data_IF_504982947260
#
_entry.id   IF_504982947260
#
_cell.length_a   1.000
_cell.length_b   1.000
_cell.length_c   1.000
_cell.angle_alpha   90.00
_cell.angle_beta   90.00
_cell.angle_gamma   90.00
#
_symmetry.space_group_name_H-M   'P 1'
#
loop_
_entity.id
_entity.type
_entity.pdbx_description
1 polymer ?
#
# COMPACT_ATOMS: atom_id res chain seq x y z
N UNK A 1 10.22 43.21 7.01
CA UNK A 1 9.07 41.85 7.17
C UNK A 1 9.57 40.68 8.40
N UNK A 2 8.60 40.30 9.19
CA UNK A 2 8.63 39.64 10.29
C UNK A 2 9.09 38.44 9.84
N UNK A 3 10.20 37.84 10.47
CA UNK A 3 10.84 36.11 10.06
C UNK A 3 9.93 35.27 10.21
N UNK A 4 8.94 35.34 11.20
CA UNK A 4 7.75 34.72 11.41
C UNK A 4 6.69 34.52 10.17
N UNK A 5 6.33 35.87 9.51
CA UNK A 5 5.81 35.63 8.07
C UNK A 5 6.53 35.38 6.82
N UNK A 6 7.96 35.16 7.27
CA UNK A 6 8.35 34.74 5.61
C UNK A 6 8.19 33.16 6.13
N UNK A 7 8.49 32.58 7.04
CA UNK A 7 8.27 30.99 7.47
C UNK A 7 6.73 31.05 7.12
N UNK A 8 5.67 31.58 7.58
CA UNK A 8 4.94 31.21 7.05
C UNK A 8 4.47 31.35 5.76
N UNK A 9 4.84 32.50 5.46
CA UNK A 9 4.37 32.14 3.65
C UNK A 9 5.60 31.07 2.62
N UNK A 10 6.57 30.80 3.49
CA UNK A 10 7.53 29.87 2.55
C UNK A 10 6.45 28.72 2.73
N UNK A 11 6.06 28.02 3.90
CA UNK A 11 5.53 26.61 4.19
C UNK A 11 3.81 26.75 3.42
N UNK A 12 3.36 28.19 2.88
CA UNK A 12 2.03 27.94 2.40
C UNK A 12 2.35 28.23 0.82
N UNK A 13 1.71 27.32 -0.11
CA UNK A 13 1.63 27.23 -1.62
C UNK A 13 1.17 28.87 -1.78
N UNK A 14 1.83 29.17 -2.98
CA UNK A 14 1.92 30.23 -3.53
C UNK A 14 0.74 30.84 -3.93
N UNK A 15 -0.53 30.34 -4.01
CA UNK A 15 -1.61 29.91 -4.57
C UNK A 15 -2.58 31.07 -3.53
N UNK A 16 -2.37 30.62 -2.15
CA UNK A 16 -2.67 31.11 -1.48
C UNK A 16 -3.22 32.58 -0.95
N UNK A 17 -1.74 32.84 -1.00
CA UNK A 17 -0.80 34.33 -1.10
C UNK A 17 -1.38 35.17 -1.82
N UNK A 18 -2.85 35.88 -1.89
CA UNK A 18 -2.21 36.60 -3.14
C UNK A 18 -1.81 37.87 -3.22
N UNK A 19 -1.28 38.33 -2.41
CA UNK A 19 -0.15 39.52 -1.80
C UNK A 19 0.76 39.61 -0.89
N UNK A 20 2.28 40.31 -1.20
CA UNK A 20 2.96 40.04 -0.25
C UNK A 20 3.24 40.83 1.05
N UNK A 21 1.76 41.49 1.47
CA UNK A 21 1.48 42.04 2.91
C UNK A 21 1.07 41.11 3.93
N UNK A 22 1.18 41.72 5.30
CA UNK A 22 1.11 40.92 6.22
C UNK A 22 -0.64 39.97 6.55
N UNK A 23 -1.39 40.65 5.85
CA UNK A 23 -2.54 40.45 6.15
C UNK A 23 -3.34 39.06 5.12
N UNK A 24 -2.47 39.59 3.75
CA UNK A 24 -2.98 38.48 2.53
C UNK A 24 -2.37 36.79 2.58
N UNK A 25 -0.77 37.27 3.68
CA UNK A 25 -0.06 36.37 3.99
C UNK A 25 -0.60 35.63 5.18
N UNK A 26 -1.27 36.13 6.33
CA UNK A 26 -2.18 35.32 7.17
C UNK A 26 -3.60 34.73 6.94
N UNK A 27 -3.96 35.39 6.33
CA UNK A 27 -5.53 35.07 5.41
C UNK A 27 -5.28 33.68 4.47
N UNK A 28 -4.23 33.63 4.11
CA UNK A 28 -3.99 32.49 2.89
C UNK A 28 -3.50 31.30 3.44
N UNK A 29 -2.41 31.34 5.17
CA UNK A 29 -2.38 30.77 5.97
C UNK A 29 -3.54 30.11 6.05
N UNK A 30 -4.61 31.07 6.91
CA UNK A 30 -5.68 30.25 7.66
C UNK A 30 -6.36 29.51 6.45
N UNK A 31 -6.62 30.35 4.99
CA UNK A 31 -7.30 29.15 4.08
C UNK A 31 -6.88 27.91 4.16
N UNK A 32 -5.46 27.97 4.03
CA UNK A 32 -4.97 27.06 3.33
C UNK A 32 -5.05 25.37 4.63
N UNK A 33 -4.70 26.42 6.05
CA UNK A 33 -5.21 25.24 6.97
C UNK A 33 -6.45 24.48 6.95
N UNK A 34 -7.06 25.29 6.94
CA UNK A 34 -8.91 24.85 6.83
C UNK A 34 -8.90 23.68 5.55
N UNK A 35 -8.06 24.19 4.29
CA UNK A 35 -8.40 22.89 3.86
C UNK A 35 -7.91 22.00 3.79
N UNK A 36 -6.66 21.97 4.77
CA UNK A 36 -5.92 20.72 4.95
C UNK A 36 -6.76 19.95 6.26
N UNK A 37 -7.92 20.16 6.98
CA UNK A 37 -8.02 20.08 7.97
C UNK A 37 -9.25 19.66 7.46
N UNK A 38 -9.49 19.76 6.56
CA UNK A 38 -11.22 19.61 5.60
C UNK A 38 -10.65 17.84 5.22
N UNK A 39 -9.46 18.08 4.48
CA UNK A 39 -9.15 16.97 3.74
C UNK A 39 -8.63 16.00 4.72
N UNK A 40 -7.96 16.06 5.82
CA UNK A 40 -7.66 15.15 7.01
C UNK A 40 -9.01 14.73 7.45
N UNK A 41 -10.36 15.46 7.70
CA UNK A 41 -11.43 14.98 8.09
C UNK A 41 -12.38 13.86 7.01
N UNK A 42 -12.21 14.05 5.75
CA UNK A 42 -12.38 13.94 4.85
C UNK A 42 -11.91 12.08 4.50
N UNK A 43 -10.46 12.18 4.82
CA UNK A 43 -9.43 10.80 5.16
C UNK A 43 -9.98 9.93 5.95
N UNK A 44 -9.95 10.24 7.14
CA UNK A 44 -10.68 9.78 8.49
C UNK A 44 -11.77 8.97 8.37
N UNK A 45 -12.84 9.93 8.04
CA UNK A 45 -14.20 9.35 7.83
C UNK A 45 -13.79 8.04 6.36
N UNK A 46 -13.44 8.33 5.22
CA UNK A 46 -13.28 7.44 4.17
C UNK A 46 -12.29 5.88 5.09
N UNK A 47 -11.56 5.91 6.37
CA UNK A 47 -11.00 5.41 6.65
C UNK A 47 -11.88 4.39 7.69
N UNK A 48 -12.77 4.99 8.24
CA UNK A 48 -13.58 4.88 8.87
C UNK A 48 -14.95 3.40 8.41
N UNK A 49 -15.21 4.33 7.05
CA UNK A 49 -16.50 3.62 6.39
C UNK A 49 -15.43 2.23 5.92
N UNK A 50 -14.21 2.33 5.56
CA UNK A 50 -13.09 1.31 4.83
C UNK A 50 -13.64 -0.45 6.25
N UNK A 51 -13.35 0.36 7.74
CA UNK A 51 -13.12 -0.59 8.84
C UNK A 51 -14.16 -1.04 9.35
N UNK A 52 -14.91 0.15 8.67
CA UNK A 52 -16.87 -0.60 9.37
C UNK A 52 -17.60 -1.39 8.55
N UNK A 53 -17.24 -1.80 6.88
CA UNK A 53 -18.04 -2.57 6.20
C UNK A 53 -18.13 -4.24 7.00
N UNK A 54 -18.97 -4.46 7.51
CA UNK A 54 -19.32 -5.80 8.18
C UNK A 54 -19.13 -6.94 7.30
N UNK A 55 -17.88 -7.22 7.27
CA UNK A 55 -18.02 -8.87 6.57
C UNK A 55 -18.99 -10.15 7.54
N UNK A 56 -20.53 -9.98 6.68
CA UNK A 56 -21.00 -11.02 7.45
C UNK A 56 -20.11 -12.58 7.56
N UNK A 57 -19.70 -12.70 8.83
CA UNK A 57 -19.55 -13.88 9.70
C UNK A 57 -20.53 -14.49 10.09
N UNK A 58 -20.40 -15.71 8.91
CA UNK A 58 -21.53 -17.31 9.98
C UNK A 58 -20.86 -17.59 11.09
N UNK A 59 -21.53 -17.38 11.97
CA UNK A 59 -21.32 -18.57 13.23
C UNK A 59 -21.10 -19.86 12.65
N UNK A 60 -20.24 -20.63 13.50
CA UNK A 60 -19.97 -21.91 13.34
C UNK A 60 -21.20 -23.06 13.44
N UNK A 61 -21.18 -24.08 12.75
CA UNK A 61 -20.65 -25.46 13.86
C UNK A 61 -19.90 -26.53 13.43
N UNK A 62 -19.24 -26.60 14.23
CA UNK A 62 -18.09 -28.22 14.80
C UNK A 62 -19.03 -29.20 13.16
N UNK A 63 -17.75 -29.90 12.68
CA UNK A 63 -18.01 -31.70 12.44
C UNK A 63 -17.00 -31.81 11.14
N UNK A 64 -16.11 -32.47 11.40
CA UNK A 64 -15.41 -34.02 10.15
C UNK A 64 -14.71 -33.25 9.02
N UNK A 65 -14.19 -33.27 8.36
CA UNK A 65 -12.99 -34.25 7.75
C UNK A 65 -13.49 -33.80 6.00
N UNK A 66 -12.60 -33.74 5.43
CA UNK A 66 -12.89 -34.08 3.44
C UNK A 66 -12.24 -32.52 2.88
N UNK A 67 -11.56 -32.91 1.54
CA UNK A 67 -10.47 -31.58 1.26
C UNK A 67 -10.92 -30.43 0.40
N UNK A 68 -10.50 -29.66 0.41
CA UNK A 68 -10.65 -28.03 0.10
C UNK A 68 -10.90 -28.26 -1.71
N UNK A 69 -12.12 -27.88 -2.06
CA UNK A 69 -11.96 -27.37 -3.72
C UNK A 69 -12.14 -25.58 -3.38
N UNK A 70 -10.96 -24.67 -4.28
CA UNK A 70 -11.56 -23.31 -4.05
C UNK A 70 -12.37 -22.43 -4.56
N UNK A 71 -12.91 -22.10 -3.38
CA UNK A 71 -14.24 -21.37 -3.80
C UNK A 71 -14.21 -19.80 -4.28
N UNK A 72 -14.42 -19.54 -5.82
CA UNK A 72 -14.68 -18.42 -6.42
C UNK A 72 -15.53 -17.49 -5.45
N UNK A 73 -15.08 -16.41 -5.27
CA UNK A 73 -16.64 -15.35 -4.77
C UNK A 73 -15.69 -14.49 -5.97
N UNK A 74 -16.49 -13.57 -6.28
CA UNK A 74 -16.35 -12.83 -7.22
C UNK A 74 -16.31 -11.37 -6.25
N UNK A 75 -15.55 -10.30 -6.15
CA UNK A 75 -16.11 -8.88 -5.48
C UNK A 75 -15.87 -8.45 -6.77
N UNK A 76 -16.91 -8.02 -7.16
CA UNK A 76 -17.22 -6.96 -8.44
C UNK A 76 -16.96 -5.31 -7.76
N UNK A 77 -15.86 -5.14 -8.11
CA UNK A 77 -15.66 -3.51 -8.62
C UNK A 77 -15.85 -3.22 -10.14
N UNK A 78 -16.53 -2.49 -10.69
CA UNK A 78 -16.62 -2.51 -11.59
C UNK A 78 -15.65 -0.86 -12.09
N UNK A 79 -14.37 -0.85 -12.39
CA UNK A 79 -13.74 -0.90 -13.07
C UNK A 79 -13.42 -1.22 -14.23
N UNK A 80 -13.48 -0.57 -14.97
CA UNK A 80 -13.26 -1.69 -16.85
C UNK A 80 -11.84 -1.30 -16.82
N UNK A 81 -11.08 -2.98 -16.76
CA UNK A 81 -9.71 -3.80 -17.37
C UNK A 81 -8.71 -3.44 -16.78
N UNK A 82 -8.84 -3.63 -15.26
CA UNK A 82 -7.92 -4.00 -14.65
C UNK A 82 -7.61 -5.73 -13.81
N UNK A 83 -6.89 -6.64 -14.42
CA UNK A 83 -6.92 -7.88 -13.88
C UNK A 83 -5.81 -7.65 -12.50
N UNK A 84 -6.03 -8.44 -11.74
CA UNK A 84 -5.50 -7.76 -10.36
C UNK A 84 -5.72 -9.29 -9.48
N UNK A 85 -5.08 -9.09 -8.43
CA UNK A 85 -5.08 -10.20 -7.51
C UNK A 85 -4.53 -9.29 -5.98
N UNK A 86 -5.12 -10.19 -4.98
CA UNK A 86 -5.25 -9.95 -3.77
C UNK A 86 -4.93 -11.36 -2.54
N UNK A 87 -3.75 -11.01 -1.69
CA UNK A 87 -3.72 -12.39 -0.80
C UNK A 87 -3.16 -11.53 0.61
N UNK A 88 -4.26 -11.52 1.66
CA UNK A 88 -4.18 -10.84 3.02
C UNK A 88 -4.71 -11.88 4.64
N UNK A 89 -3.36 -11.71 5.07
CA UNK A 89 -3.01 -12.19 5.99
C UNK A 89 -2.90 -11.30 7.73
N UNK A 90 -2.90 -11.85 8.54
CA UNK A 90 -2.35 -10.74 9.83
C UNK A 90 -1.35 -10.45 9.78
N UNK A 91 -0.17 -11.07 8.71
CA UNK A 91 0.99 -9.95 9.06
C UNK A 91 1.51 -8.95 7.76
N UNK A 92 0.81 -9.49 6.32
CA UNK A 92 0.69 -8.54 5.44
C UNK A 92 -0.80 -8.41 4.42
N UNK A 93 -1.17 -7.32 3.97
CA UNK A 93 -1.51 -6.85 3.08
C UNK A 93 -0.74 -7.13 1.48
N UNK A 94 -1.57 -8.06 0.83
CA UNK A 94 -0.52 -8.08 -0.44
C UNK A 94 -1.72 -7.65 -1.79
N UNK A 95 -1.42 -6.91 -2.45
CA UNK A 95 -2.06 -6.40 -4.11
C UNK A 95 -0.64 -6.55 -4.79
N UNK A 96 -1.15 -6.99 -6.06
CA UNK A 96 -0.47 -7.08 -7.04
C UNK A 96 -1.99 -6.71 -8.59
N UNK A 97 -1.43 -5.86 -9.63
CA UNK A 97 -2.14 -5.25 -11.14
C UNK A 97 -0.92 -5.17 -11.85
N UNK A 98 -1.73 -5.79 -12.49
CA UNK A 98 -1.31 -5.63 -14.16
C UNK A 98 -1.44 -4.10 -14.68
N UNK A 99 -0.11 -3.45 -15.42
CA UNK A 99 -0.02 -2.40 -15.87
C UNK A 99 0.69 -2.33 -17.22
N UNK A 100 -0.12 -2.28 -18.47
CA UNK A 100 0.86 -2.46 -19.74
C UNK A 100 1.88 -3.81 -19.40
N UNK A 101 2.66 -3.36 -20.10
CA UNK A 101 3.95 -4.86 -19.30
C UNK A 101 4.01 -5.12 -18.24
N UNK A 102 3.83 -4.43 -17.16
CA UNK A 102 4.69 -4.20 -15.64
C UNK A 102 3.48 -4.81 -14.58
N UNK A 103 4.36 -5.04 -13.47
CA UNK A 103 2.72 -5.15 -12.57
C UNK A 103 3.09 -4.58 -11.54
N UNK A 104 1.90 -4.10 -10.78
CA UNK A 104 2.27 -3.02 -9.72
C UNK A 104 1.84 -3.84 -8.66
N UNK A 105 2.88 -4.17 -7.72
CA UNK A 105 3.00 -4.99 -6.26
C UNK A 105 2.71 -4.22 -5.33
N UNK A 106 1.80 -4.01 -4.21
CA UNK A 106 1.68 -2.89 -3.43
C UNK A 106 1.77 -3.89 -1.85
N UNK A 107 2.31 -4.05 -1.14
CA UNK A 107 2.22 -4.61 0.14
C UNK A 107 2.80 -3.97 1.34
N UNK A 108 1.20 -4.31 2.60
CA UNK A 108 1.29 -3.46 3.48
C UNK A 108 1.48 -4.51 4.75
N UNK A 109 2.70 -3.91 5.63
CA UNK A 109 2.77 -4.75 6.82
C UNK A 109 2.99 -4.31 7.95
N UNK A 110 3.47 -5.13 8.86
CA UNK A 110 4.10 -4.28 10.17
C UNK A 110 5.74 -4.38 9.57
N UNK A 111 6.79 -3.22 10.32
CA UNK A 111 8.13 -2.91 10.36
C UNK A 111 8.68 -4.42 11.11
N UNK A 112 9.05 -5.31 10.20
CA UNK A 112 9.80 -6.69 10.31
C UNK A 112 11.64 -6.30 9.73
N UNK A 113 12.26 -6.53 10.37
CA UNK A 113 14.01 -6.61 10.00
C UNK A 113 13.67 -7.16 8.90
N UNK A 114 14.70 -7.30 7.14
CA UNK A 114 15.14 -7.77 7.00
C UNK A 114 13.94 -8.55 5.84
N UNK A 115 12.72 -8.49 6.11
CA UNK A 115 11.66 -8.29 5.07
C UNK A 115 11.94 -7.96 3.97
N UNK A 116 12.04 -7.15 3.64
CA UNK A 116 12.03 -6.60 2.18
C UNK A 116 13.33 -6.95 1.44
N UNK A 117 14.36 -7.71 2.06
CA UNK A 117 15.38 -8.44 1.26
C UNK A 117 14.32 -10.10 1.08
N UNK A 118 13.66 -10.85 1.56
CA UNK A 118 13.09 -11.69 1.35
C UNK A 118 11.89 -11.77 0.55
N UNK A 119 11.12 -10.67 -0.16
CA UNK A 119 10.55 -10.03 -0.50
C UNK A 119 10.93 -10.04 -2.25
N UNK A 120 12.19 -9.56 -1.92
CA UNK A 120 13.32 -9.32 -2.99
C UNK A 120 13.83 -10.75 -3.84
N UNK A 121 14.24 -11.82 -3.06
CA UNK A 121 14.70 -12.83 -3.27
C UNK A 121 13.09 -13.57 -3.93
N UNK A 122 12.57 -13.34 -3.77
CA UNK A 122 11.12 -14.05 -4.18
C UNK A 122 11.02 -13.48 -5.35
N UNK A 123 11.05 -12.30 -5.85
CA UNK A 123 10.94 -11.47 -7.24
C UNK A 123 11.78 -12.05 -8.08
N UNK A 124 12.73 -12.38 -7.25
CA UNK A 124 14.30 -12.79 -8.07
C UNK A 124 14.49 -14.11 -8.63
N UNK A 125 13.61 -15.32 -7.92
CA UNK A 125 13.60 -16.30 -8.21
C UNK A 125 12.53 -16.56 -9.21
N UNK A 126 11.30 -15.45 -9.60
CA UNK A 126 10.28 -15.85 -10.24
C UNK A 126 10.99 -15.18 -11.66
N UNK A 127 11.97 -14.35 -11.60
CA UNK A 127 12.66 -13.53 -13.01
C UNK A 127 11.80 -12.24 -12.87
N UNK A 128 11.47 -12.22 -12.35
CA UNK A 128 11.13 -10.57 -11.80
C UNK A 128 11.93 -9.59 -12.31
N UNK A 129 11.96 -8.25 -12.63
CA UNK A 129 12.93 -7.52 -12.42
C UNK A 129 12.15 -5.73 -12.31
N UNK A 130 13.19 -5.54 -10.94
CA UNK A 130 12.29 -4.81 -10.15
C UNK A 130 12.74 -3.56 -10.93
N UNK A 131 11.79 -2.77 -11.44
CA UNK A 131 11.89 -1.30 -12.02
C UNK A 131 12.59 -0.48 -11.10
N UNK A 132 11.33 -0.17 -10.43
CA UNK A 132 11.41 0.96 -9.25
C UNK A 132 10.73 0.25 -7.55
N UNK A 133 11.32 0.88 -6.97
CA UNK A 133 10.73 0.28 -5.34
C UNK A 133 10.34 1.66 -4.57
N UNK A 134 9.43 1.92 -3.90
CA UNK A 134 9.00 3.02 -2.97
C UNK A 134 8.73 2.67 -1.48
N UNK A 135 9.37 2.60 -0.73
CA UNK A 135 9.41 1.94 0.42
C UNK A 135 8.63 3.39 1.43
N UNK A 136 7.37 3.66 2.33
CA UNK A 136 6.98 4.41 2.79
C UNK A 136 6.57 3.81 4.22
N UNK A 137 7.28 4.27 5.33
CA UNK A 137 6.32 4.02 6.70
C UNK A 137 5.92 5.10 7.51
N UNK A 138 4.84 4.36 8.08
CA UNK A 138 3.97 5.15 9.11
C UNK A 138 3.86 4.60 10.47
N UNK A 139 4.70 5.04 11.43
CA UNK A 139 4.48 5.00 12.92
C UNK A 139 5.02 2.86 12.56
N UNK A 140 4.31 2.15 13.28
CA UNK A 140 4.70 0.56 12.89
C UNK A 140 4.25 -0.36 11.65
N UNK A 141 3.63 0.64 11.06
CA UNK A 141 3.76 0.22 9.46
C UNK A 141 4.17 0.30 8.39
N UNK A 142 4.52 -0.42 7.42
CA UNK A 142 5.71 -0.09 6.15
C UNK A 142 4.74 -0.58 4.78
N UNK A 143 4.72 0.66 3.98
CA UNK A 143 4.25 0.11 2.28
C UNK A 143 5.66 -0.20 1.49
N UNK A 144 5.67 -1.04 1.00
CA UNK A 144 6.07 -1.48 -0.02
C UNK A 144 5.62 -1.31 -1.28
N UNK A 145 5.94 -0.60 -1.93
CA UNK A 145 5.23 -0.34 -4.04
C UNK A 145 6.56 -0.44 -4.65
N UNK A 146 6.29 -1.82 -5.55
CA UNK A 146 7.09 -2.30 -6.20
C UNK A 146 6.29 -2.06 -7.89
N UNK A 147 7.08 -1.64 -8.82
CA UNK A 147 6.72 -1.69 -10.20
C UNK A 147 7.66 -2.83 -11.13
N UNK A 148 7.42 -3.69 -11.22
CA UNK A 148 7.86 -4.91 -11.49
C UNK A 148 7.56 -5.09 -13.20
N UNK A 149 8.59 -5.60 -13.67
CA UNK A 149 8.84 -5.61 -15.09
C UNK A 149 8.64 -7.24 -15.47
N UNK A 150 7.33 -8.01 -16.51
CA UNK A 150 6.95 -9.36 -16.41
C UNK A 150 8.60 -9.93 -17.22
N UNK A 151 9.42 -10.32 -16.77
CA UNK A 151 10.56 -11.20 -17.61
C UNK A 151 9.76 -12.55 -18.28
N UNK A 152 10.30 -12.60 -19.37
CA UNK A 152 9.81 -13.92 -20.37
C UNK A 152 9.64 -14.94 -19.85
N UNK A 153 10.99 -15.39 -19.10
CA UNK A 153 10.71 -16.68 -18.34
C UNK A 153 9.26 -16.94 -17.42
N UNK A 154 8.79 -15.86 -16.73
CA UNK A 154 7.72 -16.06 -15.86
C UNK A 154 6.58 -16.68 -16.31
N UNK A 155 6.26 -17.55 -15.24
CA UNK A 155 5.16 -18.50 -15.65
C UNK A 155 4.15 -18.47 -14.46
N UNK A 156 4.24 -17.19 -13.71
CA UNK A 156 3.60 -17.24 -12.63
C UNK A 156 2.52 -16.05 -12.76
N UNK A 157 0.77 -16.56 -12.69
CA UNK A 157 -0.02 -15.71 -12.69
C UNK A 157 0.03 -14.36 -11.19
N UNK A 158 -0.78 -13.58 -11.39
CA UNK A 158 -0.75 -12.28 -10.24
C UNK A 158 -1.11 -12.92 -9.35
N UNK A 159 -1.82 -14.06 -9.07
CA UNK A 159 -2.50 -14.95 -7.51
C UNK A 159 -1.55 -15.59 -7.18
N UNK A 160 -0.78 -16.05 -8.00
CA UNK A 160 0.71 -17.08 -7.37
C UNK A 160 1.93 -16.15 -7.11
N UNK A 161 1.88 -15.16 -7.62
CA UNK A 161 3.01 -13.72 -7.25
C UNK A 161 2.35 -13.37 -5.91
N UNK A 162 0.84 -13.16 -5.33
CA UNK A 162 0.58 -12.23 -4.41
C UNK A 162 0.81 -13.52 -2.83
N UNK A 163 0.58 -14.68 -3.65
CA UNK A 163 0.61 -16.17 -2.79
C UNK A 163 2.05 -16.25 -1.89
N UNK A 164 3.12 -16.07 -2.73
CA UNK A 164 4.34 -16.72 -2.96
C UNK A 164 4.85 -15.00 -1.83
N UNK A 165 5.00 -14.56 -2.75
CA UNK A 165 5.28 -12.72 -1.77
C UNK A 165 4.72 -12.86 -0.12
N UNK A 166 3.16 -13.28 -0.01
CA UNK A 166 2.77 -13.61 1.03
C UNK A 166 3.47 -14.57 2.04
N UNK A 167 4.03 -15.81 1.64
CA UNK A 167 4.62 -16.82 2.18
C UNK A 167 6.52 -16.82 2.65
N UNK A 168 6.60 -15.17 2.16
CA UNK A 168 7.89 -14.69 2.67
C UNK A 168 7.76 -14.04 3.99
N UNK A 169 6.88 -14.05 4.41
CA UNK A 169 6.40 -13.16 5.91
C UNK A 169 6.39 -14.83 6.78
N UNK A 170 6.29 -15.95 6.48
CA UNK A 170 5.81 -16.91 7.04
C UNK A 170 7.43 -17.82 7.61
N UNK A 171 8.33 -17.47 6.80
CA UNK A 171 9.82 -18.12 6.65
C UNK A 171 10.53 -17.56 7.87
N UNK A 172 10.92 -18.16 8.98
CA UNK A 172 11.95 -17.62 9.24
C UNK A 172 13.53 -16.86 8.97
N UNK A 173 14.01 -15.87 9.13
CA UNK A 173 15.28 -15.75 9.05
C UNK A 173 15.70 -16.42 8.70
N UNK A 174 16.40 -17.18 7.63
CA UNK A 174 17.88 -17.91 7.23
C UNK A 174 18.88 -16.61 7.54
N UNK A 175 19.72 -16.45 8.37
CA UNK A 175 20.90 -15.78 8.91
C UNK A 175 21.58 -15.96 7.83
N UNK A 176 22.14 -15.20 7.36
CA UNK A 176 23.38 -14.65 6.77
C UNK A 176 24.33 -15.17 7.23
N UNK A 177 24.69 -16.40 7.95
CA UNK A 177 26.39 -16.97 8.57
C UNK A 177 26.76 -16.93 6.76
N UNK A 178 28.19 -16.92 6.66
CA UNK A 178 28.78 -16.79 5.86
C UNK A 178 28.96 -15.79 5.18
N UNK A 179 30.26 -15.00 5.12
CA UNK A 179 31.19 -14.66 5.91
C UNK A 179 31.99 -13.11 6.35
#
# INVERSE_FOLDING_TARGET
MNEHLKVLRSLTPCFYIKRGDQASIIGGVIEFIKELQQVLQALESKKRRKSLSPRPSPSTPKSLLVPAKPNHSPIGFDTVGEVGACCNSSLADVEARISGSNVLLKIVCRRIPGQILKIVAVLEKFSFEVLHLNISSMEETVLYSFVIKIGLKCQLSLEELAVEVQQSFFSEPVFLNEI
#
